data_IF_420020450073
#
_entry.id   IF_420020450073
#
_cell.length_a   1.000
_cell.length_b   1.000
_cell.length_c   1.000
_cell.angle_alpha   90.00
_cell.angle_beta   90.00
_cell.angle_gamma   90.00
#
_symmetry.space_group_name_H-M   'P 1'
#
loop_
_entity.id
_entity.type
_entity.pdbx_description
1 polymer ?
#
# COMPACT_ATOMS: atom_id res chain seq x y z
N UNK A 1 -71.87 -12.33 42.60
CA UNK A 1 -70.22 -12.17 43.83
C UNK A 1 -69.26 -13.15 43.09
N UNK A 2 -68.65 -12.51 42.70
CA UNK A 2 -66.69 -12.45 42.17
C UNK A 2 -66.40 -14.13 42.15
N UNK A 3 -65.38 -14.59 41.80
CA UNK A 3 -64.28 -13.53 40.58
C UNK A 3 -64.07 -14.07 39.30
N UNK A 4 -63.16 -13.15 38.92
CA UNK A 4 -62.10 -13.12 38.14
C UNK A 4 -61.58 -14.22 37.01
N UNK A 5 -61.44 -14.54 36.21
CA UNK A 5 -59.74 -15.04 35.38
C UNK A 5 -59.04 -14.17 35.56
N UNK A 6 -57.62 -14.86 35.85
CA UNK A 6 -56.22 -13.59 35.64
C UNK A 6 -55.51 -14.49 34.47
N UNK A 7 -55.05 -14.17 33.24
CA UNK A 7 -54.18 -14.46 31.84
C UNK A 7 -52.93 -14.15 32.37
N UNK A 8 -52.28 -14.43 33.27
CA UNK A 8 -50.77 -14.22 32.90
C UNK A 8 -50.00 -14.08 31.24
N UNK A 9 -50.12 -12.76 31.23
CA UNK A 9 -49.01 -12.83 29.85
C UNK A 9 -47.92 -12.11 30.39
N UNK A 10 -47.16 -13.08 30.00
CA UNK A 10 -45.31 -12.81 30.16
C UNK A 10 -44.61 -12.30 28.95
N UNK A 11 -44.97 -11.16 29.22
CA UNK A 11 -44.03 -10.00 28.16
C UNK A 11 -41.98 -10.35 28.41
N UNK A 12 -41.81 -10.73 26.71
CA UNK A 12 -40.40 -11.09 26.55
C UNK A 12 -39.82 -9.16 26.44
N UNK A 13 -39.27 -8.41 27.49
CA UNK A 13 -38.52 -7.67 27.34
C UNK A 13 -37.12 -8.12 26.74
N UNK A 14 -37.34 -7.43 25.57
CA UNK A 14 -35.95 -7.80 24.64
C UNK A 14 -35.53 -6.17 25.28
N UNK A 15 -34.48 -6.24 26.23
CA UNK A 15 -33.47 -5.51 26.25
C UNK A 15 -32.33 -4.87 25.35
N UNK A 16 -32.55 -3.79 24.37
CA UNK A 16 -31.78 -3.19 23.23
C UNK A 16 -31.10 -2.78 24.35
N UNK A 17 -29.61 -3.21 24.08
CA UNK A 17 -28.27 -3.19 24.90
C UNK A 17 -27.82 -1.57 23.99
N UNK A 18 -27.95 0.02 25.12
CA UNK A 18 -27.34 1.01 24.68
C UNK A 18 -25.86 1.23 24.30
N UNK A 19 -24.97 -0.10 24.06
CA UNK A 19 -23.66 0.17 24.64
C UNK A 19 -23.16 -0.75 22.42
N UNK A 20 -24.24 -1.01 22.00
CA UNK A 20 -23.41 -0.90 20.61
C UNK A 20 -23.82 0.00 19.49
N UNK A 21 -24.37 1.12 19.45
CA UNK A 21 -24.16 2.64 19.27
C UNK A 21 -23.64 3.44 19.63
N UNK A 22 -22.80 3.52 20.19
CA UNK A 22 -21.73 4.29 21.11
C UNK A 22 -20.33 3.66 20.32
N UNK A 23 -20.13 1.93 20.18
CA UNK A 23 -19.34 1.32 19.68
C UNK A 23 -19.11 1.93 18.16
N UNK A 24 -20.45 1.66 17.20
CA UNK A 24 -20.42 2.00 16.08
C UNK A 24 -19.75 3.39 15.69
N UNK A 25 -20.27 4.34 16.52
CA UNK A 25 -19.64 5.80 16.30
C UNK A 25 -18.06 6.55 16.67
N UNK A 26 -18.16 5.09 18.03
CA UNK A 26 -16.55 5.35 18.03
C UNK A 26 -15.68 4.89 16.87
N UNK A 27 -15.95 3.80 16.46
CA UNK A 27 -15.03 3.29 15.37
C UNK A 27 -15.32 3.66 14.16
N UNK A 28 -16.22 4.10 13.81
CA UNK A 28 -16.60 5.40 12.60
C UNK A 28 -15.27 6.34 12.86
N UNK A 29 -15.67 7.34 13.66
CA UNK A 29 -14.60 8.45 14.31
C UNK A 29 -13.44 7.88 14.32
N UNK A 30 -13.10 7.02 14.84
CA UNK A 30 -11.46 6.42 14.76
C UNK A 30 -11.15 6.04 13.35
N UNK A 31 -12.05 5.15 12.46
CA UNK A 31 -11.48 4.99 11.31
C UNK A 31 -11.19 6.38 10.61
N UNK A 32 -12.10 7.03 10.71
CA UNK A 32 -11.57 8.51 9.64
C UNK A 32 -9.70 9.13 10.17
N UNK A 33 -9.94 9.32 11.43
CA UNK A 33 -9.00 9.86 11.88
C UNK A 33 -7.41 8.85 11.96
N UNK A 34 -7.48 7.46 11.59
CA UNK A 34 -7.00 6.49 10.92
C UNK A 34 -6.46 6.50 9.82
N UNK A 35 -7.42 6.84 8.63
CA UNK A 35 -7.16 7.05 7.27
C UNK A 35 -6.50 8.10 7.11
N UNK A 36 -6.64 9.07 7.60
CA UNK A 36 -6.39 10.78 7.72
C UNK A 36 -4.78 10.86 7.85
N UNK A 37 -4.08 9.72 8.58
CA UNK A 37 -3.11 9.70 9.23
C UNK A 37 -1.95 8.61 8.15
N UNK A 38 -2.63 7.79 7.66
CA UNK A 38 -2.16 7.05 6.83
C UNK A 38 -1.94 7.18 5.64
N UNK A 39 -2.89 8.44 5.26
CA UNK A 39 -2.47 8.90 3.85
C UNK A 39 -1.52 9.81 3.74
N UNK A 40 -1.12 10.62 4.87
CA UNK A 40 0.15 11.70 4.89
C UNK A 40 1.32 10.57 5.15
N UNK A 41 1.25 9.36 5.60
CA UNK A 41 2.27 8.60 6.42
C UNK A 41 2.79 7.85 4.64
N UNK A 42 1.44 7.81 4.00
CA UNK A 42 2.11 7.48 2.31
C UNK A 42 2.40 8.56 2.05
N UNK A 43 1.93 9.67 1.76
CA UNK A 43 2.89 11.12 1.37
C UNK A 43 4.31 10.88 1.62
N UNK A 44 4.26 10.63 2.83
CA UNK A 44 5.51 10.66 3.16
C UNK A 44 6.77 9.36 2.29
N UNK A 45 5.81 8.00 2.53
CA UNK A 45 7.03 6.99 2.08
C UNK A 45 7.30 6.82 0.52
N UNK A 46 6.14 7.98 -0.20
CA UNK A 46 6.58 7.98 -1.97
C UNK A 46 7.20 9.05 -2.07
N UNK A 47 7.50 10.34 -1.12
CA UNK A 47 8.02 11.64 -1.30
C UNK A 47 9.62 10.32 -1.22
N UNK A 48 9.90 10.24 0.14
CA UNK A 48 11.50 8.99 0.28
C UNK A 48 11.50 8.16 -1.21
N UNK A 49 10.85 7.74 -2.17
CA UNK A 49 11.27 6.77 -3.15
C UNK A 49 11.78 8.73 -4.29
N UNK A 50 10.85 9.62 -4.63
CA UNK A 50 10.74 10.64 -5.39
C UNK A 50 12.27 11.50 -5.10
N UNK A 51 12.57 11.56 -3.90
CA UNK A 51 13.54 12.24 -3.83
C UNK A 51 15.13 11.24 -3.62
N UNK A 52 15.05 10.12 -3.08
CA UNK A 52 16.14 8.96 -3.23
C UNK A 52 16.65 8.37 -4.43
N UNK A 53 15.59 8.00 -5.29
CA UNK A 53 15.95 7.25 -6.61
C UNK A 53 16.50 8.17 -7.74
N UNK A 54 16.68 9.04 -7.91
CA UNK A 54 17.40 9.93 -9.00
C UNK A 54 18.76 10.16 -7.87
N UNK A 55 18.98 10.30 -6.82
CA UNK A 55 20.24 10.37 -6.35
C UNK A 55 20.79 8.77 -5.80
N UNK A 56 20.20 7.91 -5.86
CA UNK A 56 20.61 5.90 -6.05
C UNK A 56 20.80 6.43 -7.14
N UNK A 57 20.14 6.99 -8.41
CA UNK A 57 20.60 6.59 -9.83
C UNK A 57 22.07 6.74 -10.06
N UNK A 58 22.36 8.37 -9.58
CA UNK A 58 23.68 8.66 -9.71
C UNK A 58 24.92 7.97 -9.13
N UNK A 59 24.50 6.88 -8.08
CA UNK A 59 25.38 5.62 -7.77
C UNK A 59 25.68 4.78 -8.88
N UNK A 60 24.60 4.36 -9.67
CA UNK A 60 24.58 3.28 -10.31
C UNK A 60 25.58 4.03 -11.75
N UNK A 61 25.72 4.93 -12.02
CA UNK A 61 26.37 5.61 -13.40
C UNK A 61 27.88 5.09 -13.42
N UNK A 62 28.35 4.48 -12.17
CA UNK A 62 29.92 3.67 -12.19
C UNK A 62 29.88 2.47 -13.23
N UNK A 63 28.43 1.99 -12.88
CA UNK A 63 28.49 0.62 -13.62
C UNK A 63 28.74 0.94 -15.16
N UNK A 64 28.45 1.62 -15.56
CA UNK A 64 28.97 2.09 -17.13
C UNK A 64 30.25 2.88 -17.29
N UNK A 65 30.96 3.32 -16.35
CA UNK A 65 32.17 3.88 -16.82
C UNK A 65 33.00 2.79 -17.23
N UNK A 66 33.21 1.79 -16.46
CA UNK A 66 34.20 0.27 -17.24
C UNK A 66 33.88 -0.27 -18.63
N UNK A 67 34.97 -0.89 -18.52
CA UNK A 67 35.02 -1.92 -20.22
C UNK A 67 34.42 -2.88 -19.89
N UNK A 68 33.78 -3.46 -18.84
CA UNK A 68 32.56 -4.53 -18.87
C UNK A 68 31.16 -3.74 -18.84
N UNK A 69 30.33 -4.26 -20.00
CA UNK A 69 29.09 -4.22 -19.97
C UNK A 69 28.26 -4.78 -18.31
N UNK A 70 27.26 -4.06 -18.30
CA UNK A 70 26.74 -4.41 -16.75
C UNK A 70 25.33 -5.77 -16.87
N UNK A 71 25.11 -6.19 -18.25
CA UNK A 71 25.15 -7.71 -19.11
C UNK A 71 25.70 -8.32 -18.66
N UNK A 72 27.22 -8.30 -18.71
CA UNK A 72 27.92 -9.09 -18.63
C UNK A 72 28.51 -9.53 -17.02
N UNK A 73 28.64 -8.48 -16.50
CA UNK A 73 28.87 -8.58 -15.19
C UNK A 73 27.43 -8.30 -13.88
N UNK A 74 26.30 -9.51 -14.10
CA UNK A 74 25.52 -9.53 -13.31
C UNK A 74 26.08 -9.35 -11.56
N UNK A 75 26.94 -9.99 -10.93
CA UNK A 75 27.13 -9.86 -9.83
C UNK A 75 27.41 -8.52 -9.32
N UNK A 76 28.44 -7.71 -10.53
CA UNK A 76 28.88 -6.77 -9.89
C UNK A 76 27.25 -5.08 -10.09
N UNK A 77 26.41 -5.83 -10.97
CA UNK A 77 25.24 -4.80 -10.66
C UNK A 77 24.49 -5.18 -9.39
N UNK A 78 24.71 -6.56 -8.82
CA UNK A 78 23.80 -6.77 -7.56
C UNK A 78 24.46 -6.03 -6.47
N UNK A 79 25.68 -6.00 -6.38
CA UNK A 79 26.75 -5.26 -5.14
C UNK A 79 26.39 -3.57 -5.42
N UNK A 80 26.61 -3.32 -6.62
CA UNK A 80 25.79 -1.68 -6.96
C UNK A 80 24.57 -1.30 -6.78
N UNK A 81 23.54 -2.24 -7.18
CA UNK A 81 22.31 -2.21 -6.64
C UNK A 81 21.96 -1.79 -4.68
N UNK A 82 22.57 -2.34 -4.29
CA UNK A 82 23.02 -2.84 -2.88
C UNK A 82 24.00 -1.53 -2.26
N UNK A 83 24.65 -1.40 -3.26
CA UNK A 83 25.39 -0.18 -2.48
C UNK A 83 24.88 1.17 -2.62
N UNK A 84 23.89 1.15 -3.41
CA UNK A 84 23.41 3.08 -4.08
C UNK A 84 21.90 2.93 -3.31
N UNK A 85 21.37 1.89 -2.97
CA UNK A 85 20.45 1.66 -2.05
C UNK A 85 21.08 2.34 -0.02
N UNK A 86 21.79 1.65 0.12
CA UNK A 86 22.80 1.69 1.49
C UNK A 86 23.13 2.95 1.16
N UNK A 87 23.44 3.89 0.27
CA UNK A 87 24.19 5.58 0.62
C UNK A 87 23.25 6.67 0.56
N UNK A 88 21.94 5.93 -0.09
CA UNK A 88 21.09 7.00 -0.12
C UNK A 88 19.99 7.19 1.13
N UNK A 89 19.70 7.86 2.35
CA UNK A 89 19.56 7.83 3.33
C UNK A 89 17.63 7.25 2.89
N UNK A 90 16.94 8.43 2.11
CA UNK A 90 15.20 7.78 1.57
C UNK A 90 15.83 6.50 1.01
N UNK A 91 16.13 6.16 0.44
CA UNK A 91 16.31 4.50 -0.22
C UNK A 91 16.58 3.31 1.40
N UNK A 92 17.43 4.03 1.81
CA UNK A 92 17.67 3.32 3.04
C UNK A 92 16.09 2.83 3.93
N UNK A 93 15.54 3.55 3.58
CA UNK A 93 14.30 3.87 5.19
C UNK A 93 12.98 3.56 4.15
N UNK A 94 13.00 3.78 2.37
CA UNK A 94 12.01 3.02 1.33
C UNK A 94 11.38 1.86 1.76
N UNK A 95 9.99 1.94 1.56
CA UNK A 95 9.13 1.06 1.93
C UNK A 95 8.81 0.14 0.84
N UNK A 96 9.63 0.24 -0.40
CA UNK A 96 9.47 -0.61 -1.68
C UNK A 96 10.06 -2.44 -1.52
N UNK A 97 9.39 -2.69 -2.37
CA UNK A 97 9.52 -4.39 -2.32
C UNK A 97 10.68 -4.77 -3.13
N UNK A 98 11.36 -4.15 -4.26
CA UNK A 98 12.10 -4.15 -4.78
C UNK A 98 13.23 -2.81 -5.22
N UNK A 99 14.37 -2.96 -5.52
CA UNK A 99 15.14 -1.84 -6.35
C UNK A 99 15.29 -3.07 -7.82
N UNK A 100 15.65 -2.40 -8.88
CA UNK A 100 15.84 -3.17 -9.85
C UNK A 100 16.64 -2.12 -10.79
N UNK A 101 18.10 -2.96 -11.82
CA UNK A 101 18.13 -2.33 -13.02
C UNK A 101 17.53 -2.49 -14.10
N UNK A 102 17.48 -1.83 -14.77
CA UNK A 102 16.80 -1.78 -16.19
C UNK A 102 17.30 -1.46 -16.88
N UNK A 103 17.63 -2.14 -18.26
CA UNK A 103 18.11 -1.34 -19.64
C UNK A 103 17.12 -0.62 -20.46
N UNK A 104 17.83 -0.98 -21.21
CA UNK A 104 17.52 0.52 -22.29
C UNK A 104 16.26 -0.22 -23.30
N UNK A 105 16.04 -1.58 -23.27
CA UNK A 105 14.95 -2.31 -24.21
C UNK A 105 14.22 -2.71 -22.99
N UNK A 106 14.40 -2.72 -21.58
CA UNK A 106 13.40 -2.75 -20.26
C UNK A 106 13.77 -3.93 -19.63
N UNK A 107 14.86 -5.08 -20.39
CA UNK A 107 15.35 -5.93 -19.38
C UNK A 107 16.02 -5.88 -18.40
N UNK A 108 14.95 -6.20 -17.39
CA UNK A 108 15.92 -6.17 -16.16
C UNK A 108 16.88 -6.75 -15.59
N UNK A 109 18.13 -6.48 -15.35
CA UNK A 109 19.21 -7.62 -15.64
C UNK A 109 19.15 -7.96 -13.57
N UNK A 110 19.02 -6.80 -12.76
CA UNK A 110 19.07 -7.78 -11.39
C UNK A 110 18.38 -7.19 -10.63
N UNK A 111 17.66 -7.46 -9.31
CA UNK A 111 16.76 -6.81 -8.29
C UNK A 111 17.66 -7.58 -7.44
N UNK A 112 17.54 -6.54 -6.00
CA UNK A 112 17.80 -6.17 -4.67
C UNK A 112 16.73 -7.75 -3.77
N UNK A 113 15.91 -8.27 -4.46
CA UNK A 113 15.38 -9.36 -3.61
C UNK A 113 15.83 -10.56 -3.75
N UNK A 114 16.33 -11.82 -2.71
CA UNK A 114 17.02 -12.82 -2.37
C UNK A 114 16.60 -13.56 -3.53
N UNK A 115 15.32 -13.69 -3.85
CA UNK A 115 15.45 -14.66 -5.13
C UNK A 115 15.10 -14.67 -6.53
N UNK A 116 15.64 -13.11 -6.73
CA UNK A 116 16.01 -12.13 -7.62
C UNK A 116 15.25 -12.91 -8.96
N UNK A 117 13.68 -12.82 -9.06
CA UNK A 117 12.78 -13.77 -10.05
C UNK A 117 12.19 -12.97 -10.85
N UNK A 118 12.74 -11.33 -10.79
CA UNK A 118 12.12 -10.84 -11.96
C UNK A 118 13.96 -10.35 -13.12
N UNK A 119 14.98 -11.24 -13.06
CA UNK A 119 15.61 -10.86 -14.17
C UNK A 119 15.37 -11.70 -15.18
N UNK A 120 15.90 -11.28 -16.02
CA UNK A 120 15.18 -11.46 -17.35
C UNK A 120 13.81 -11.45 -18.16
N UNK A 121 13.23 -10.39 -17.08
CA UNK A 121 11.75 -10.40 -17.20
C UNK A 121 11.77 -8.76 -18.21
N UNK A 122 11.07 -8.67 -18.93
CA UNK A 122 10.71 -7.10 -19.63
C UNK A 122 9.74 -5.78 -18.81
N UNK A 123 10.13 -5.13 -18.00
CA UNK A 123 9.42 -4.43 -17.31
C UNK A 123 9.07 -3.21 -18.07
N UNK A 124 9.05 -2.71 -19.57
CA UNK A 124 8.32 -2.06 -20.10
C UNK A 124 6.46 -2.65 -20.50
N UNK A 125 6.79 -4.00 -20.38
CA UNK A 125 5.93 -4.83 -20.74
C UNK A 125 4.69 -4.87 -19.78
N UNK A 126 5.55 -4.79 -18.49
CA UNK A 126 4.62 -4.95 -17.40
C UNK A 126 4.18 -3.88 -17.10
N UNK A 127 5.24 -2.25 -16.86
CA UNK A 127 4.80 -1.25 -16.44
C UNK A 127 5.65 0.13 -17.76
N UNK A 128 3.93 -0.02 -18.91
CA UNK A 128 5.18 0.67 -19.90
C UNK A 128 5.08 2.13 -19.70
N UNK A 129 4.59 3.11 -18.71
CA UNK A 129 4.91 4.11 -18.08
C UNK A 129 6.20 4.39 -17.66
N UNK A 130 7.53 3.62 -17.23
CA UNK A 130 8.77 3.51 -16.99
C UNK A 130 9.32 3.37 -18.70
N UNK A 131 9.26 3.29 -19.60
CA UNK A 131 9.72 3.79 -20.92
C UNK A 131 9.86 5.15 -20.87
N UNK A 132 9.30 5.85 -20.55
CA UNK A 132 9.39 7.44 -20.79
C UNK A 132 10.65 7.79 -19.95
N UNK A 133 11.20 7.25 -18.70
CA UNK A 133 12.06 7.54 -17.67
C UNK A 133 13.41 7.46 -18.94
N UNK A 134 13.43 7.13 -19.96
CA UNK A 134 14.36 6.74 -20.65
C UNK A 134 14.90 7.72 -21.23
N UNK A 135 14.11 9.39 -21.53
CA UNK A 135 14.42 10.58 -21.95
C UNK A 135 14.66 11.68 -21.17
N UNK A 136 15.65 11.22 -19.81
CA UNK A 136 15.79 11.61 -19.07
C UNK A 136 15.79 12.41 -17.63
N UNK A 137 14.07 11.49 -17.40
CA UNK A 137 12.97 11.99 -16.25
C UNK A 137 12.61 10.82 -15.52
N UNK A 138 12.48 11.89 -14.11
CA UNK A 138 11.71 10.68 -13.27
C UNK A 138 10.68 10.33 -13.31
N UNK A 139 9.74 9.39 -13.46
CA UNK A 139 8.20 8.85 -13.80
C UNK A 139 7.85 7.67 -12.86
N UNK A 140 6.66 7.81 -12.82
CA UNK A 140 5.96 6.82 -11.97
C UNK A 140 4.74 6.61 -12.81
N UNK A 141 4.59 4.97 -12.47
CA UNK A 141 3.17 4.07 -12.83
C UNK A 141 2.98 2.96 -12.40
N UNK A 142 2.04 2.50 -12.79
CA UNK A 142 1.40 1.80 -12.63
C UNK A 142 1.27 -0.08 -13.18
N UNK A 143 1.34 -1.13 -12.66
CA UNK A 143 1.37 -2.34 -13.81
C UNK A 143 1.06 -3.53 -13.05
N UNK A 144 1.38 -4.50 -13.69
CA UNK A 144 1.40 -6.30 -13.03
C UNK A 144 2.41 -6.74 -13.20
N UNK A 145 3.54 -7.14 -12.65
CA UNK A 145 4.50 -8.34 -12.92
C UNK A 145 4.34 -9.48 -11.75
N UNK A 146 3.93 -10.81 -11.71
CA UNK A 146 3.98 -11.73 -10.93
C UNK A 146 5.06 -12.12 -10.12
N UNK A 147 6.12 -11.91 -10.69
CA UNK A 147 7.44 -12.10 -10.03
C UNK A 147 7.72 -10.92 -9.38
N UNK A 148 7.13 -9.69 -9.39
CA UNK A 148 7.12 -8.34 -8.49
C UNK A 148 5.81 -8.56 -7.28
N UNK A 149 4.69 -9.30 -7.68
CA UNK A 149 3.83 -9.64 -6.45
C UNK A 149 4.24 -10.28 -5.35
N UNK A 150 4.45 -10.07 -4.36
CA UNK A 150 4.35 -10.95 -2.74
C UNK A 150 3.52 -11.75 -2.20
N UNK A 151 2.80 -12.41 -3.10
CA UNK A 151 1.37 -13.39 -3.00
C UNK A 151 0.94 -13.70 -4.29
N UNK A 152 0.02 -14.83 -3.74
CA UNK A 152 -0.24 -16.02 -4.84
C UNK A 152 -1.28 -15.12 -5.67
N UNK A 153 -1.70 -15.80 -6.49
CA UNK A 153 -3.25 -14.91 -7.38
C UNK A 153 -2.83 -13.80 -8.10
N UNK A 154 -1.64 -12.98 -8.04
CA UNK A 154 -1.22 -11.82 -9.24
C UNK A 154 -1.25 -10.20 -7.59
N UNK A 155 -0.78 -9.74 -7.93
CA UNK A 155 -0.93 -8.42 -7.06
C UNK A 155 -0.43 -7.26 -8.63
N UNK A 156 -1.33 -6.17 -8.28
CA UNK A 156 -0.28 -4.66 -8.80
C UNK A 156 0.62 -4.34 -8.19
N UNK A 157 1.55 -3.15 -8.67
CA UNK A 157 2.50 -2.57 -7.97
C UNK A 157 1.80 -1.18 -8.08
N UNK A 158 2.49 -0.30 -7.85
CA UNK A 158 2.69 1.37 -7.81
C UNK A 158 4.29 1.11 -8.07
N UNK A 159 4.89 1.72 -9.02
CA UNK A 159 6.61 1.85 -9.60
C UNK A 159 6.88 2.77 -10.24
N UNK A 160 8.58 3.38 -9.53
CA UNK A 160 8.82 4.59 -10.02
C UNK A 160 10.76 4.25 -11.31
N UNK A 161 10.78 4.54 -11.71
CA UNK A 161 12.04 5.11 -12.55
C UNK A 161 12.65 6.06 -12.16
N UNK A 162 14.05 6.09 -12.02
CA UNK A 162 14.86 7.28 -12.53
C UNK A 162 16.15 6.68 -13.42
N UNK A 163 16.16 7.61 -14.77
CA UNK A 163 17.63 7.11 -14.97
C UNK A 163 18.77 7.43 -15.00
N UNK A 164 19.55 6.27 -15.26
CA UNK A 164 20.87 6.16 -15.03
C UNK A 164 21.80 6.76 -16.21
N UNK A 165 22.23 7.85 -15.98
CA UNK A 165 23.16 8.52 -17.02
C UNK A 165 24.74 8.61 -17.00
N UNK A 166 25.29 8.41 -18.04
CA UNK A 166 26.57 8.13 -18.54
C UNK A 166 27.10 8.38 -19.24
N UNK A 167 28.05 9.29 -19.82
CA UNK A 167 28.75 10.22 -20.96
C UNK A 167 27.60 10.92 -21.29
N UNK A 168 26.81 11.83 -20.50
CA UNK A 168 25.91 12.71 -21.23
C UNK A 168 24.44 11.82 -21.63
N UNK A 169 24.08 10.55 -21.83
CA UNK A 169 23.09 9.92 -22.12
C UNK A 169 22.47 9.01 -21.19
N UNK A 170 21.46 8.66 -21.13
CA UNK A 170 20.91 8.02 -20.45
C UNK A 170 21.29 6.04 -21.13
N UNK A 171 21.85 5.56 -19.65
CA UNK A 171 22.35 4.05 -20.41
C UNK A 171 21.25 3.06 -20.14
N UNK A 172 20.66 3.37 -18.60
CA UNK A 172 19.93 2.78 -17.86
C UNK A 172 18.55 2.74 -17.38
N UNK A 173 17.84 2.40 -16.60
CA UNK A 173 16.96 2.88 -15.65
C UNK A 173 16.95 2.66 -14.26
N UNK A 174 16.97 2.73 -13.11
CA UNK A 174 17.07 2.45 -11.79
C UNK A 174 15.72 2.44 -11.43
N UNK A 175 14.96 1.15 -11.22
CA UNK A 175 13.99 1.08 -10.46
C UNK A 175 13.27 0.52 -9.64
N UNK A 176 11.88 0.96 -8.87
CA UNK A 176 11.64 0.61 -7.80
C UNK A 176 10.29 0.48 -8.09
N UNK A 177 9.42 -0.04 -6.23
CA UNK A 177 8.34 -0.27 -6.40
C UNK A 177 7.23 -1.36 -5.50
N UNK A 178 6.40 -1.16 -5.30
CA UNK A 178 5.56 -2.13 -3.68
C UNK A 178 4.51 -2.64 -4.62
N UNK A 179 3.80 -3.54 -4.16
CA UNK A 179 2.88 -4.45 -4.26
C UNK A 179 1.87 -3.99 -3.59
N UNK A 180 0.75 -3.81 -4.07
CA UNK A 180 -0.46 -3.04 -3.13
C UNK A 180 -1.01 -3.65 -2.36
N UNK A 181 -1.09 -4.92 -2.33
CA UNK A 181 -1.24 -5.96 -0.81
C UNK A 181 0.29 -5.99 -0.06
N UNK A 182 1.38 -5.74 0.01
CA UNK A 182 2.53 -5.76 0.48
C UNK A 182 2.24 -3.88 1.49
N UNK A 183 1.50 -3.35 0.65
CA UNK A 183 2.04 -1.98 0.79
C UNK A 183 1.16 -1.81 2.25
N UNK A 184 -0.54 -1.83 1.71
CA UNK A 184 -1.66 -2.15 2.63
C UNK A 184 -0.86 -3.02 4.00
N UNK A 185 -0.45 -4.45 3.67
CA UNK A 185 0.12 -4.81 4.81
C UNK A 185 0.98 -4.12 5.73
N UNK A 186 1.80 -3.20 5.34
CA UNK A 186 2.55 -2.39 6.00
C UNK A 186 2.12 -1.32 6.81
N UNK A 187 0.99 -0.32 6.07
CA UNK A 187 0.29 0.11 6.41
C UNK A 187 -0.66 -0.19 8.09
N UNK A 188 -1.08 -1.21 7.50
CA UNK A 188 -2.07 -1.99 8.62
C UNK A 188 -1.12 -2.16 9.91
N UNK A 189 0.39 -2.61 9.80
CA UNK A 189 1.31 -2.81 11.02
C UNK A 189 1.33 -1.40 11.18
N UNK A 190 1.90 -0.06 10.81
CA UNK A 190 1.99 1.08 11.48
C UNK A 190 1.18 1.81 11.89
N UNK A 191 -0.45 1.14 11.56
CA UNK A 191 -1.58 1.79 12.29
C UNK A 191 -1.48 0.90 13.79
N UNK A 192 -1.67 -0.79 13.39
CA UNK A 192 -1.35 -1.50 14.74
C UNK A 192 -0.60 -1.08 15.83
N UNK A 193 0.71 -0.76 15.20
CA UNK A 193 1.55 -0.40 16.29
C UNK A 193 1.44 1.24 16.95
N UNK A 194 1.14 1.91 15.78
CA UNK A 194 0.66 3.28 16.54
C UNK A 194 -1.00 2.87 17.55
N UNK A 195 -1.63 1.97 17.15
CA UNK A 195 -2.93 2.18 18.51
C UNK A 195 -2.34 1.38 19.65
N UNK A 196 -1.49 0.43 19.54
CA UNK A 196 -1.15 -0.33 20.80
C UNK A 196 -0.28 0.59 21.39
N UNK A 197 0.35 1.54 20.53
CA UNK A 197 0.94 2.53 22.04
C UNK A 197 0.55 3.51 22.33
N UNK A 198 -1.17 3.66 21.99
CA UNK A 198 -2.02 4.59 22.69
C UNK A 198 -3.05 3.69 23.35
N UNK A 199 -3.03 2.74 23.64
CA UNK A 199 -4.05 1.86 24.93
C UNK A 199 -3.41 1.89 25.91
N UNK A 200 -4.65 2.43 26.91
CA UNK A 200 -4.24 2.21 28.53
C UNK A 200 -3.79 0.33 28.82
N UNK A 201 -3.33 0.14 29.97
CA UNK A 201 -3.33 -1.37 30.31
C UNK A 201 -4.50 -2.08 30.60
N UNK A 202 -5.41 -1.30 30.41
CA UNK A 202 -6.84 -1.94 30.64
C UNK A 202 -7.54 -2.26 29.47
N UNK A 203 -7.16 -1.43 28.17
CA UNK A 203 -8.52 -1.78 26.73
C UNK A 203 -7.75 -2.23 25.81
N UNK A 204 -8.92 -3.00 25.33
CA UNK A 204 -8.29 -4.19 24.16
C UNK A 204 -7.89 -3.70 23.28
N UNK A 205 -6.89 -4.29 22.55
CA UNK A 205 -6.76 -4.11 21.16
C UNK A 205 -7.86 -4.04 20.02
N UNK A 206 -8.81 -2.91 19.67
CA UNK A 206 -9.38 -3.02 18.38
C UNK A 206 -9.51 -3.65 16.92
N UNK A 207 -10.25 -4.70 16.42
CA UNK A 207 -9.89 -5.18 15.27
C UNK A 207 -9.33 -4.19 13.87
N UNK A 208 -8.84 -4.28 13.25
CA UNK A 208 -8.60 -3.24 12.43
C UNK A 208 -7.54 -3.51 10.73
N UNK A 209 -8.31 -3.25 9.73
CA UNK A 209 -7.50 -3.80 8.51
C UNK A 209 -7.54 -2.66 7.91
N UNK A 210 -6.59 -2.40 7.14
CA UNK A 210 -6.23 -1.62 5.60
C UNK A 210 -6.26 -2.16 4.13
N UNK A 211 -6.43 -1.32 3.65
CA UNK A 211 -6.88 -1.65 2.57
C UNK A 211 -6.06 -0.41 1.46
N UNK A 212 -5.29 -0.50 0.18
CA UNK A 212 -4.98 0.42 -0.75
C UNK A 212 -6.63 0.10 -1.74
N UNK A 213 -6.89 0.92 -2.39
CA UNK A 213 -8.21 1.36 -3.21
C UNK A 213 -7.77 1.71 -4.73
N UNK A 214 -7.31 1.13 -5.62
CA UNK A 214 -7.00 1.16 -6.65
C UNK A 214 -8.28 1.04 -7.79
N UNK A 215 -8.34 1.90 -8.24
CA UNK A 215 -9.48 1.98 -9.11
C UNK A 215 -11.24 0.86 -8.85
N UNK A 216 -11.32 -0.39 -9.22
CA UNK A 216 -12.38 -0.81 -9.17
C UNK A 216 -12.19 -2.39 -7.82
N UNK A 217 -10.54 -2.60 -7.26
CA UNK A 217 -10.11 -3.14 -6.49
C UNK A 217 -9.52 -2.41 -5.17
N UNK A 218 -9.36 -3.57 -4.06
CA UNK A 218 -9.35 -3.29 -2.83
C UNK A 218 -8.49 -4.41 -2.25
N UNK A 219 -6.90 -3.73 -2.21
CA UNK A 219 -5.69 -4.76 -1.92
C UNK A 219 -5.41 -4.71 -0.16
N UNK A 220 -5.55 -5.38 0.27
CA UNK A 220 -5.88 -5.80 1.71
C UNK A 220 -4.50 -6.55 1.98
N UNK A 221 -4.48 -6.76 3.22
CA UNK A 221 -2.64 -7.48 3.51
C UNK A 221 -3.29 -8.76 3.40
N UNK A 222 -1.91 -10.11 3.18
CA UNK A 222 -2.18 -10.99 2.44
C UNK A 222 -3.25 -12.48 3.06
N UNK A 223 -3.87 -11.96 4.91
CA UNK A 223 -4.66 -12.88 5.27
C UNK A 223 -5.93 -11.98 5.27
N UNK A 224 -6.18 -10.87 4.78
CA UNK A 224 -7.28 -10.14 5.44
C UNK A 224 -8.12 -10.86 4.39
N UNK A 225 -9.44 -10.64 4.89
CA UNK A 225 -10.52 -11.24 4.42
C UNK A 225 -11.52 -10.52 3.29
N UNK A 226 -11.61 -11.47 2.03
CA UNK A 226 -12.18 -11.03 1.03
C UNK A 226 -13.23 -9.69 1.26
N UNK A 227 -14.24 -10.71 2.39
CA UNK A 227 -15.58 -9.97 2.72
C UNK A 227 -15.59 -8.71 2.68
N UNK A 228 -14.25 -8.11 3.32
CA UNK A 228 -14.01 -6.93 3.73
C UNK A 228 -13.62 -5.76 2.65
N UNK A 229 -12.79 -6.60 1.51
CA UNK A 229 -12.43 -5.75 0.77
C UNK A 229 -13.88 -5.63 -0.37
N UNK A 230 -14.57 -6.55 -0.36
CA UNK A 230 -15.96 -6.54 -0.73
C UNK A 230 -16.80 -5.47 -0.57
N UNK A 231 -17.03 -5.29 0.73
CA UNK A 231 -17.63 -4.55 1.49
C UNK A 231 -17.25 -3.08 1.51
N UNK A 232 -15.97 -2.69 1.32
CA UNK A 232 -15.33 -1.78 1.16
C UNK A 232 -15.79 -0.65 -0.35
N UNK A 233 -15.44 -1.88 -1.64
CA UNK A 233 -15.72 -1.24 -3.24
C UNK A 233 -17.27 -1.09 -3.02
N UNK A 234 -17.71 -2.02 -2.13
CA UNK A 234 -19.82 -1.56 -2.31
C UNK A 234 -20.03 0.02 -2.05
N UNK A 235 -19.39 0.28 -1.11
CA UNK A 235 -19.40 2.10 -0.01
C UNK A 235 -19.18 3.39 -1.60
N UNK A 236 -18.80 2.97 -2.97
CA UNK A 236 -17.81 3.59 -3.69
C UNK A 236 -17.08 4.72 -2.92
N UNK A 237 -16.26 3.85 -2.74
CA UNK A 237 -14.93 4.60 -1.85
C UNK A 237 -14.52 5.54 -3.02
N UNK A 238 -14.31 5.57 -4.16
CA UNK A 238 -13.53 6.60 -4.77
C UNK A 238 -14.36 7.70 -5.10
N UNK A 239 -15.77 7.40 -5.53
CA UNK A 239 -16.45 8.50 -5.70
C UNK A 239 -16.90 9.10 -4.44
N UNK A 240 -17.09 8.92 -3.73
CA UNK A 240 -17.56 9.47 -2.27
C UNK A 240 -16.41 10.01 -1.03
N UNK A 241 -15.01 9.52 -1.16
CA UNK A 241 -14.13 9.98 -1.12
C UNK A 241 -13.41 11.19 -2.46
N UNK A 242 -14.07 12.56 -2.01
CA UNK A 242 -13.43 13.75 -3.34
C UNK A 242 -12.67 14.36 -2.22
N UNK A 243 -11.50 15.27 -3.00
CA UNK A 243 -10.51 16.17 -2.59
C UNK A 243 -9.74 15.74 -1.50
N UNK A 244 -9.79 16.17 -0.67
CA UNK A 244 -9.30 16.15 0.68
C UNK A 244 -10.00 15.60 2.25
N UNK A 245 -11.03 15.88 1.80
CA UNK A 245 -12.19 14.78 2.55
C UNK A 245 -11.99 13.23 2.92
N UNK A 246 -12.29 12.94 4.43
CA UNK A 246 -12.40 11.90 4.91
C UNK A 246 -13.56 11.48 4.30
N UNK A 247 -14.10 10.38 3.73
CA UNK A 247 -15.29 9.61 3.63
C UNK A 247 -15.60 8.61 5.12
N UNK A 248 -16.41 8.66 5.44
CA UNK A 248 -16.62 7.33 7.04
C UNK A 248 -17.75 7.26 6.99
N UNK A 249 -18.40 5.82 7.00
CA UNK A 249 -19.48 5.26 7.43
C UNK A 249 -19.18 4.33 8.62
N UNK A 250 -20.22 3.83 9.38
CA UNK A 250 -20.72 2.74 10.63
C UNK A 250 -21.04 1.74 9.30
N UNK A 251 -20.40 0.61 9.40
CA UNK A 251 -21.22 -0.33 8.43
C UNK A 251 -21.04 -2.10 9.13
N UNK A 252 -21.89 -2.99 8.81
CA UNK A 252 -21.76 -3.79 9.08
C UNK A 252 -21.26 -4.84 8.62
N UNK A 253 -20.27 -6.21 8.75
CA UNK A 253 -19.25 -6.74 7.59
C UNK A 253 -19.98 -8.22 8.72
N UNK A 254 -20.55 -8.92 8.02
CA UNK A 254 -20.82 -10.66 8.61
C UNK A 254 -21.22 -10.83 10.28
N UNK A 255 -22.01 -9.80 10.07
CA UNK A 255 -22.70 -10.18 11.47
C UNK A 255 -22.03 -8.68 12.97
N UNK A 256 -20.63 -8.46 12.24
CA UNK A 256 -19.97 -7.16 13.03
C UNK A 256 -20.24 -5.75 12.48
N UNK A 257 -19.97 -5.05 13.80
CA UNK A 257 -19.78 -3.85 13.23
C UNK A 257 -18.29 -3.60 13.00
N UNK A 258 -18.12 -2.23 11.76
CA UNK A 258 -16.91 -1.48 11.98
C UNK A 258 -17.37 0.36 11.35
N UNK A 259 -16.40 0.59 11.90
CA UNK A 259 -16.40 2.30 11.16
C UNK A 259 -15.23 1.87 10.11
N UNK A 260 -16.11 2.56 8.71
CA UNK A 260 -15.13 2.34 7.80
C UNK A 260 -15.07 4.07 7.40
N UNK A 261 -13.19 3.97 7.37
CA UNK A 261 -12.69 5.41 7.10
C UNK A 261 -12.05 5.20 5.44
N UNK A 262 -12.24 6.05 4.33
CA UNK A 262 -11.82 6.25 2.98
C UNK A 262 -11.25 7.69 2.86
N UNK A 263 -9.85 7.99 2.82
CA UNK A 263 -9.07 9.26 2.00
C UNK A 263 -8.64 8.60 0.95
N UNK A 264 -8.61 9.37 -0.63
CA UNK A 264 -7.71 9.52 -1.60
C UNK A 264 -6.36 9.68 -1.09
N UNK A 265 -5.04 9.13 -1.89
CA UNK A 265 -4.16 8.62 -1.30
C UNK A 265 -3.26 9.41 -2.99
N UNK A 266 -3.48 10.67 -3.01
CA UNK A 266 -2.94 11.39 -4.29
C UNK A 266 -1.25 11.53 -4.69
N UNK A 267 -0.90 11.17 -3.92
CA UNK A 267 0.69 10.80 -3.88
C UNK A 267 1.06 9.23 -4.59
N UNK A 268 0.20 8.47 -4.52
CA UNK A 268 -0.01 7.01 -5.35
C UNK A 268 -0.84 7.19 -6.79
N UNK A 269 -1.36 8.59 -7.18
CA UNK A 269 -2.10 8.51 -8.37
C UNK A 269 -3.73 9.03 -8.15
N UNK A 270 -4.47 9.48 -9.08
CA UNK A 270 -5.61 10.44 -8.75
C UNK A 270 -6.45 9.14 -8.21
N UNK A 271 -6.37 7.89 -8.83
CA UNK A 271 -7.49 6.49 -8.61
C UNK A 271 -7.44 5.59 -7.44
N UNK A 272 -6.60 6.13 -6.66
CA UNK A 272 -5.72 5.50 -5.64
C UNK A 272 -6.66 6.08 -4.08
N UNK A 273 -7.29 5.40 -3.28
CA UNK A 273 -7.18 5.70 -2.23
C UNK A 273 -6.78 4.92 -1.06
N UNK A 274 -6.51 5.16 0.83
CA UNK A 274 -6.67 4.39 1.32
C UNK A 274 -7.99 4.44 2.38
N UNK A 275 -8.42 2.83 2.24
CA UNK A 275 -9.19 2.11 3.42
C UNK A 275 -9.06 2.07 4.59
N UNK A 276 -9.85 2.00 5.94
CA UNK A 276 -9.50 1.80 7.27
C UNK A 276 -10.38 0.88 7.98
N UNK A 277 -10.67 -0.26 8.00
CA UNK A 277 -11.96 -0.79 8.52
C UNK A 277 -11.54 -1.13 10.06
N UNK A 278 -12.15 -0.27 11.37
CA UNK A 278 -11.84 -0.52 12.75
C UNK A 278 -13.26 -1.01 13.09
N UNK A 279 -12.86 -1.63 14.40
CA UNK A 279 -13.81 -2.71 15.47
C UNK A 279 -13.48 -2.37 16.52
N UNK A 280 -14.26 -1.99 17.55
CA UNK A 280 -14.24 -1.92 18.95
C UNK A 280 -14.42 -3.18 19.17
N UNK A 281 -13.74 -3.78 20.34
CA UNK A 281 -14.16 -5.62 20.75
C UNK A 281 -14.00 -5.20 22.48
#
# INVERSE_FOLDING_TARGET
>A
MSPLRRVALFGLLVAALPGCESSKKLSQAKAAEHVASLVETTATDVQEIRAGLPEGAKHLSKLFEGTTAPKDDLPAVREALDKARNKVQDLRVAKSTFFALVDEQGLILRNDQDQDLMAGKNAFASFPALKAALEGKYVEGRGAMEEAARVKGGDGQWVAAAPISAGGKVKALYATGFAWSAYAYRLENALRGSVKSGLGSNQKEPLLYVYVVVEKQAFGAPVSPEVNAQAILSHDPLGKAQGDAVYSAAIEITGRDFGLGVKRAPALGADVAVAVLRSET
#
